data_IF_409823783072
#
_entry.id   IF_409823783072
#
_cell.length_a   1.000
_cell.length_b   1.000
_cell.length_c   1.000
_cell.angle_alpha   90.00
_cell.angle_beta   90.00
_cell.angle_gamma   90.00
#
_symmetry.space_group_name_H-M   'P 1'
#
loop_
_entity.id
_entity.type
_entity.pdbx_description
1 polymer ?
#
# COMPACT_ATOMS: atom_id res chain seq x y z
N UNK A 1 51.22 8.73 36.92
CA UNK A 1 52.99 9.14 35.76
C UNK A 1 51.19 9.59 34.38
N UNK A 2 51.62 10.09 33.57
CA UNK A 2 51.00 11.81 33.35
C UNK A 2 49.83 11.43 32.09
N UNK A 3 48.99 12.29 32.12
CA UNK A 3 48.28 13.08 31.00
C UNK A 3 47.61 12.13 29.91
N UNK A 4 46.42 12.20 29.72
CA UNK A 4 46.08 13.72 29.01
C UNK A 4 44.44 13.35 28.53
N UNK A 5 44.02 14.75 28.82
CA UNK A 5 42.36 15.37 28.55
C UNK A 5 42.78 15.65 26.85
N UNK A 6 41.21 14.81 26.75
CA UNK A 6 40.66 15.43 24.89
C UNK A 6 39.32 16.22 25.23
N UNK A 7 39.32 17.49 25.45
CA UNK A 7 38.01 17.61 24.54
C UNK A 7 38.33 17.94 23.28
N UNK A 8 36.84 18.05 23.02
CA UNK A 8 36.85 18.34 21.53
C UNK A 8 35.31 18.08 20.57
N UNK A 9 34.69 18.68 20.00
CA UNK A 9 33.97 18.40 18.92
C UNK A 9 32.21 18.31 19.43
N UNK A 10 31.41 19.58 19.68
CA UNK A 10 30.33 19.63 19.17
C UNK A 10 30.36 19.76 17.42
N UNK A 11 29.84 19.26 16.58
CA UNK A 11 29.30 18.77 15.46
C UNK A 11 27.48 19.15 15.35
N UNK A 12 27.47 20.25 15.68
CA UNK A 12 25.87 20.55 14.74
C UNK A 12 26.27 20.87 13.34
N UNK A 13 25.51 20.02 12.50
CA UNK A 13 26.01 20.29 11.24
C UNK A 13 24.16 20.47 10.84
N UNK A 14 24.53 21.40 10.84
CA UNK A 14 22.92 22.55 10.19
C UNK A 14 22.57 21.77 8.84
N UNK A 15 21.01 21.90 8.46
CA UNK A 15 20.53 21.99 7.09
C UNK A 15 21.24 21.49 5.60
N UNK A 16 20.40 21.19 5.31
CA UNK A 16 19.62 20.67 4.15
C UNK A 16 18.61 20.22 3.84
N UNK A 17 17.03 20.74 3.34
CA UNK A 17 16.37 20.19 3.17
C UNK A 17 16.08 20.07 1.36
N UNK A 18 15.18 19.12 1.25
CA UNK A 18 14.52 18.96 -0.13
C UNK A 18 14.69 18.51 -1.22
N UNK A 19 14.26 17.84 -2.29
CA UNK A 19 14.46 16.59 -3.78
C UNK A 19 14.33 15.75 -3.20
N UNK A 20 13.76 15.20 -2.88
CA UNK A 20 12.37 14.53 -3.93
C UNK A 20 13.27 13.71 -4.91
N UNK A 21 13.82 12.63 -4.77
CA UNK A 21 14.43 11.35 -5.73
C UNK A 21 12.90 10.54 -6.50
N UNK A 22 12.06 11.65 -6.73
CA UNK A 22 11.01 10.78 -8.16
C UNK A 22 11.43 9.92 -9.01
N UNK A 23 11.47 8.38 -8.83
CA UNK A 23 11.85 7.82 -9.82
C UNK A 23 10.32 8.38 -10.90
N UNK A 24 11.42 8.68 -12.08
CA UNK A 24 9.83 8.82 -13.17
C UNK A 24 9.13 7.51 -13.63
N UNK A 25 7.98 7.60 -13.37
CA UNK A 25 6.88 6.49 -13.68
C UNK A 25 7.48 5.65 -15.01
N UNK A 26 7.93 4.19 -15.72
CA UNK A 26 7.91 3.81 -16.57
C UNK A 26 6.71 4.83 -17.50
N UNK A 27 7.58 4.94 -18.99
CA UNK A 27 6.74 6.05 -19.92
C UNK A 27 5.74 5.25 -20.33
N UNK A 28 4.42 4.79 -20.19
CA UNK A 28 3.26 4.14 -20.88
C UNK A 28 3.80 4.72 -22.01
N UNK A 29 3.95 3.66 -22.90
CA UNK A 29 3.80 3.41 -24.30
C UNK A 29 2.46 2.70 -24.73
N UNK A 30 1.09 3.28 -24.42
CA UNK A 30 -0.13 3.65 -24.82
C UNK A 30 -0.42 2.86 -25.76
N UNK A 31 -0.78 1.53 -25.83
CA UNK A 31 -1.94 0.50 -26.89
C UNK A 31 -3.24 0.21 -26.40
N UNK A 32 -4.07 1.04 -27.08
CA UNK A 32 -4.94 1.23 -27.82
C UNK A 32 -6.11 0.42 -26.78
N UNK A 33 -6.92 1.47 -26.43
CA UNK A 33 -8.28 1.33 -26.19
C UNK A 33 -9.00 0.66 -27.26
N UNK A 34 -9.98 -0.01 -26.94
CA UNK A 34 -10.87 -0.63 -27.54
C UNK A 34 -11.65 -1.54 -26.79
N UNK A 35 -12.64 -0.91 -26.51
CA UNK A 35 -13.75 -1.72 -25.57
C UNK A 35 -14.89 -0.71 -24.81
N UNK A 36 -15.47 0.19 -25.70
CA UNK A 36 -16.94 1.37 -24.76
C UNK A 36 -17.17 1.01 -23.44
N UNK A 37 -16.84 0.90 -22.57
CA UNK A 37 -17.80 1.49 -21.17
C UNK A 37 -17.04 2.32 -20.54
N UNK A 38 -16.32 3.83 -20.68
CA UNK A 38 -16.12 4.91 -19.94
C UNK A 38 -16.87 5.43 -19.93
N UNK A 39 -17.82 4.66 -18.08
CA UNK A 39 -18.07 6.08 -17.47
C UNK A 39 -16.77 6.74 -16.81
N UNK A 40 -16.38 7.46 -16.95
CA UNK A 40 -15.03 8.26 -16.99
C UNK A 40 -14.65 8.36 -15.23
N UNK A 41 -13.18 7.88 -15.62
CA UNK A 41 -12.83 8.65 -14.32
C UNK A 41 -11.38 8.28 -15.17
N UNK A 42 -10.45 8.95 -15.77
CA UNK A 42 -9.17 8.53 -15.84
C UNK A 42 -8.81 10.20 -15.59
N UNK A 43 -8.73 10.95 -14.63
CA UNK A 43 -7.75 11.94 -14.36
C UNK A 43 -6.53 11.66 -13.28
N UNK A 44 -5.57 11.03 -13.95
CA UNK A 44 -4.55 10.43 -12.76
C UNK A 44 -4.56 11.06 -11.38
N UNK A 45 -4.20 9.98 -10.64
CA UNK A 45 -3.73 10.14 -9.00
C UNK A 45 -5.20 10.03 -8.30
N UNK A 46 -5.36 8.78 -8.13
CA UNK A 46 -6.30 8.68 -6.87
C UNK A 46 -5.92 6.96 -6.74
N UNK A 47 -5.69 7.21 -5.11
CA UNK A 47 -6.22 5.54 -4.48
C UNK A 47 -7.55 5.00 -4.51
N UNK A 48 -7.75 4.24 -5.59
CA UNK A 48 -8.71 3.49 -5.68
C UNK A 48 -9.64 3.78 -7.18
N UNK A 49 -8.94 3.80 -7.91
CA UNK A 49 -10.23 3.84 -9.47
C UNK A 49 -11.35 2.35 -8.91
N UNK A 50 -12.46 2.67 -9.14
CA UNK A 50 -13.36 1.16 -8.82
C UNK A 50 -13.03 0.56 -9.77
N UNK A 51 -12.00 0.35 -10.83
CA UNK A 51 -11.60 -0.87 -11.27
C UNK A 51 -10.67 -1.52 -9.88
N UNK A 52 -9.87 -1.24 -9.61
CA UNK A 52 -8.83 -1.58 -8.05
C UNK A 52 -9.73 -1.94 -6.65
N UNK A 53 -11.04 -1.20 -6.92
CA UNK A 53 -11.78 -1.57 -5.83
C UNK A 53 -12.46 -2.75 -6.15
N UNK A 54 -12.88 -2.89 -7.43
CA UNK A 54 -13.27 -4.24 -7.48
C UNK A 54 -11.96 -5.31 -7.47
N UNK A 55 -11.03 -4.96 -8.27
CA UNK A 55 -10.04 -6.36 -8.09
C UNK A 55 -10.02 -6.05 -6.65
N UNK A 56 -9.34 -5.40 -5.27
CA UNK A 56 -9.54 -5.69 -4.47
C UNK A 56 -10.52 -6.26 -3.78
N UNK A 57 -11.27 -5.74 -3.80
CA UNK A 57 -12.51 -6.83 -3.07
C UNK A 57 -12.53 -8.27 -3.67
N UNK A 58 -12.01 -8.68 -4.75
CA UNK A 58 -11.87 -9.88 -5.59
C UNK A 58 -10.89 -10.82 -4.43
N UNK A 59 -9.55 -9.73 -4.78
CA UNK A 59 -8.62 -10.43 -3.65
C UNK A 59 -9.26 -10.61 -2.14
N UNK A 60 -10.24 -9.89 -1.27
CA UNK A 60 -10.64 -9.49 -0.13
C UNK A 60 -11.28 -10.69 -0.31
N UNK A 61 -12.37 -11.61 -1.29
CA UNK A 61 -13.32 -13.12 -0.90
C UNK A 61 -12.56 -13.76 -1.48
N UNK A 62 -11.66 -14.04 -2.21
CA UNK A 62 -11.12 -15.37 -2.12
C UNK A 62 -10.12 -15.41 -1.37
N UNK A 63 -9.23 -14.47 -0.59
CA UNK A 63 -7.99 -14.82 -0.41
C UNK A 63 -8.11 -14.50 1.60
N UNK A 64 -9.19 -13.48 2.38
CA UNK A 64 -9.31 -13.01 2.88
C UNK A 64 -10.71 -13.67 3.88
N UNK A 65 -11.58 -12.96 3.23
CA UNK A 65 -12.98 -13.28 4.13
C UNK A 65 -13.35 -14.68 4.74
N UNK A 66 -12.45 -15.66 3.96
CA UNK A 66 -12.69 -17.10 5.07
C UNK A 66 -12.25 -17.24 6.45
N UNK A 67 -11.39 -16.42 6.61
CA UNK A 67 -10.90 -15.92 8.14
C UNK A 67 -10.86 -14.31 8.68
N UNK A 68 -11.46 -13.51 7.93
CA UNK A 68 -11.10 -12.35 8.35
C UNK A 68 -12.07 -11.31 8.06
N UNK A 69 -12.84 -11.06 8.69
CA UNK A 69 -14.21 -9.93 8.51
C UNK A 69 -13.32 -8.84 8.40
N UNK A 70 -14.34 -7.56 7.26
CA UNK A 70 -14.30 -6.65 6.85
C UNK A 70 -15.10 -5.49 7.39
N UNK A 71 -15.15 -4.93 8.30
CA UNK A 71 -16.29 -4.17 8.88
C UNK A 71 -17.80 -4.47 8.98
N UNK A 72 -18.20 -3.34 8.24
CA UNK A 72 -19.59 -3.82 8.31
C UNK A 72 -20.08 -4.56 6.99
N UNK A 73 -18.98 -4.80 5.68
CA UNK A 73 -19.22 -6.12 5.03
C UNK A 73 -19.24 -7.38 4.68
N UNK A 74 -18.92 -7.80 6.20
CA UNK A 74 -19.40 -9.33 6.40
C UNK A 74 -19.23 -9.06 7.97
N UNK A 75 -19.63 -10.05 8.56
CA UNK A 75 -19.04 -10.23 10.05
C UNK A 75 -18.77 -11.71 10.56
N UNK A 76 -18.10 -12.20 9.03
CA UNK A 76 -17.66 -13.74 9.21
C UNK A 76 -16.26 -13.88 9.57
N UNK A 77 -15.50 -14.17 10.45
CA UNK A 77 -14.08 -14.17 10.63
C UNK A 77 -13.73 -13.95 12.08
N UNK A 78 -12.67 -14.15 12.14
CA UNK A 78 -12.37 -14.39 13.58
C UNK A 78 -11.17 -12.94 14.03
N UNK A 79 -11.19 -12.11 12.66
CA UNK A 79 -10.54 -10.69 13.31
C UNK A 79 -11.13 -9.86 12.22
N UNK A 80 -11.33 -8.81 12.98
CA UNK A 80 -11.75 -7.64 11.53
C UNK A 80 -10.66 -6.69 11.42
N UNK A 81 -10.32 -6.89 10.00
CA UNK A 81 -9.98 -5.49 8.83
C UNK A 81 -10.07 -4.19 9.14
N UNK A 82 -11.04 -4.26 9.48
CA UNK A 82 -11.47 -2.65 9.22
C UNK A 82 -10.26 -1.19 9.97
N UNK A 83 -9.99 -0.85 9.21
CA UNK A 83 -8.64 0.40 9.35
C UNK A 83 -7.61 -0.06 9.58
N UNK A 84 -7.54 -1.24 8.92
CA UNK A 84 -5.81 -1.90 9.25
C UNK A 84 -5.22 -2.47 7.73
N UNK A 85 -5.74 -1.70 6.94
CA UNK A 85 -5.32 -1.83 5.74
C UNK A 85 -3.75 -1.55 5.50
N UNK A 86 -3.04 -0.15 6.16
CA UNK A 86 -1.90 -0.27 6.48
C UNK A 86 -0.82 -1.24 6.57
N UNK A 87 -1.24 -2.12 7.43
CA UNK A 87 -0.52 -3.21 8.24
C UNK A 87 -0.13 -4.62 7.26
N UNK A 88 -1.47 -4.42 5.88
CA UNK A 88 -1.12 -5.75 5.22
C UNK A 88 -0.15 -6.18 4.41
N UNK A 89 0.96 -5.32 3.90
CA UNK A 89 2.60 -5.42 3.18
C UNK A 89 3.13 -6.02 4.37
N UNK A 90 2.91 -5.53 5.66
CA UNK A 90 4.00 -6.14 6.66
C UNK A 90 3.58 -7.46 7.14
N UNK A 91 2.42 -7.64 7.12
CA UNK A 91 1.89 -8.67 7.55
C UNK A 91 1.88 -9.80 6.50
N UNK A 92 2.05 -9.83 5.11
CA UNK A 92 1.93 -11.05 3.93
C UNK A 92 3.40 -11.18 4.18
N UNK A 93 3.88 -10.13 4.32
CA UNK A 93 5.94 -10.06 4.39
C UNK A 93 6.50 -10.99 5.69
N UNK A 94 6.13 -10.98 6.44
CA UNK A 94 5.76 -12.03 7.88
C UNK A 94 5.17 -13.08 7.71
N UNK A 95 4.61 -13.63 6.67
CA UNK A 95 3.97 -14.83 6.35
C UNK A 95 2.74 -15.25 7.09
N UNK A 96 1.57 -14.74 6.03
CA UNK A 96 0.17 -14.91 6.21
C UNK A 96 -0.26 -16.35 6.16
N UNK A 97 -0.37 -17.38 6.76
CA UNK A 97 -1.05 -18.26 6.25
C UNK A 97 -0.31 -18.93 4.62
N UNK A 98 0.88 -19.06 3.72
CA UNK A 98 1.33 -19.28 2.79
C UNK A 98 0.47 -18.43 1.74
N UNK A 99 -0.26 -17.42 1.92
CA UNK A 99 -0.65 -16.43 0.95
C UNK A 99 0.38 -15.43 0.80
N UNK A 100 0.76 -15.48 -0.31
CA UNK A 100 1.65 -14.59 -1.29
C UNK A 100 0.64 -13.59 -2.32
N UNK A 101 0.44 -12.20 -2.21
CA UNK A 101 0.19 -11.27 -3.06
C UNK A 101 1.04 -10.58 -3.95
N UNK A 102 0.75 -10.21 -5.45
CA UNK A 102 1.67 -9.39 -6.41
C UNK A 102 1.51 -8.27 -5.24
N UNK A 103 2.44 -7.32 -5.94
CA UNK A 103 2.77 -5.81 -5.26
C UNK A 103 1.13 -5.29 -5.63
N UNK A 104 0.59 -4.98 -7.13
CA UNK A 104 -0.81 -4.56 -7.69
C UNK A 104 -2.02 -5.15 -6.86
N UNK A 105 -1.73 -6.40 -6.36
CA UNK A 105 -3.20 -7.49 -5.62
C UNK A 105 -2.79 -6.75 -4.11
N UNK A 106 -1.92 -6.29 -3.55
CA UNK A 106 -1.81 -5.71 -2.20
C UNK A 106 -2.51 -4.19 -2.51
N UNK A 107 -2.03 -3.57 -3.54
CA UNK A 107 -2.31 -2.08 -3.72
C UNK A 107 -3.95 -2.21 -3.59
N UNK A 108 -4.35 -2.71 -4.38
CA UNK A 108 -5.92 -2.91 -4.78
C UNK A 108 -6.85 -3.52 -3.80
N UNK A 109 -5.82 -4.73 -2.56
CA UNK A 109 -6.79 -5.13 -1.89
C UNK A 109 -6.33 -3.62 -0.37
N UNK A 110 -5.49 -2.96 -0.24
CA UNK A 110 -5.25 -2.21 0.54
C UNK A 110 -6.26 -1.11 0.22
N UNK A 111 -6.49 -0.47 -1.00
CA UNK A 111 -7.38 0.57 -1.60
C UNK A 111 -8.77 0.41 -1.06
N UNK A 112 -9.08 -0.87 -1.48
CA UNK A 112 -10.81 -1.50 -1.18
C UNK A 112 -11.08 -1.73 0.38
N UNK A 113 -9.87 -2.36 1.01
CA UNK A 113 -10.12 -2.15 2.42
C UNK A 113 -10.05 -0.64 3.01
N UNK A 114 -9.61 0.32 2.71
CA UNK A 114 -9.72 1.63 3.17
C UNK A 114 -11.10 1.72 3.01
N UNK A 115 -11.69 1.35 2.56
CA UNK A 115 -13.27 2.07 2.34
C UNK A 115 -13.74 1.74 3.88
N UNK A 116 -13.41 1.16 4.43
CA UNK A 116 -14.19 0.26 5.92
C UNK A 116 -13.56 0.45 6.97
#
# INVERSE_FOLDING_TARGET
>A
MRKAFVLGGLFVTLLTAALIGGCPPPADNGTDDNGTDDNGIDDGGGNGSTADLVAGQSVYENRCSACHALGTLDTTGAVNLSGKSGSFAAKLAAGHVGITLTATELANLEAFAAQY
#
